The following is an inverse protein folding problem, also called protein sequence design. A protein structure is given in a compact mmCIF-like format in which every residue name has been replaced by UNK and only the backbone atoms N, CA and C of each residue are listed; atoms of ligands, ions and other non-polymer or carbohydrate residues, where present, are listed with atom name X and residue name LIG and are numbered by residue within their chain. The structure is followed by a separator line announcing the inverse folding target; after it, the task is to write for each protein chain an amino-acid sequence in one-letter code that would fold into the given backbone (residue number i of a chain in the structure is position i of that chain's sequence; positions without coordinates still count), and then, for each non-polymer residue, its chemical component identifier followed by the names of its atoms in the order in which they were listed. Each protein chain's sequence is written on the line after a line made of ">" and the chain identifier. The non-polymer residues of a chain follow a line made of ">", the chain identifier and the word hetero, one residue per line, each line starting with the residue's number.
data_IF_359444568563
#
_entry.id   IF_359444568563
#
_cell.length_a   1.000
_cell.length_b   1.000
_cell.length_c   1.000
_cell.angle_alpha   90.00
_cell.angle_beta   90.00
_cell.angle_gamma   90.00
#
_symmetry.space_group_name_H-M   'P 1'
#
loop_
_entity.id
_entity.type
_entity.pdbx_description
1 polymer ?
#
# COMPACT_ATOMS: atom_id res chain seq x y z
N UNK A 1 -30.97 -11.18 27.06
CA UNK A 1 -30.27 -10.06 26.40
C UNK A 1 -29.60 -10.27 25.13
N UNK A 2 -29.88 -10.59 23.86
CA UNK A 2 -28.98 -10.28 22.76
C UNK A 2 -28.60 -8.72 22.75
N UNK A 3 -27.06 -8.86 22.65
CA UNK A 3 -26.56 -7.56 21.86
C UNK A 3 -26.58 -7.85 20.22
N UNK A 4 -26.96 -6.66 19.41
CA UNK A 4 -27.31 -6.61 18.22
C UNK A 4 -25.66 -6.92 17.75
N UNK A 5 -24.88 -7.75 16.97
CA UNK A 5 -23.65 -7.54 16.27
C UNK A 5 -23.63 -6.95 15.29
N UNK A 6 -23.88 -5.36 15.35
CA UNK A 6 -23.69 -5.00 14.33
C UNK A 6 -22.04 -4.65 13.89
N UNK A 7 -21.84 -5.44 12.40
CA UNK A 7 -20.41 -5.44 12.15
C UNK A 7 -21.00 -4.59 11.28
N UNK A 8 -21.05 -3.02 11.21
CA UNK A 8 -20.64 -2.05 10.24
C UNK A 8 -20.07 -2.76 8.98
N UNK A 9 -20.00 -3.24 8.15
CA UNK A 9 -19.42 -3.42 7.03
C UNK A 9 -19.50 -2.29 6.49
N UNK A 10 -17.90 -1.32 6.14
CA UNK A 10 -18.16 0.05 5.23
C UNK A 10 -18.54 -0.48 3.65
N UNK A 11 -19.12 0.35 3.46
CA UNK A 11 -19.91 0.64 2.63
C UNK A 11 -18.65 0.85 1.40
N UNK A 12 -18.56 0.15 0.22
CA UNK A 12 -17.50 0.27 -0.68
C UNK A 12 -17.94 0.52 -1.81
N UNK A 13 -17.05 1.33 -2.67
CA UNK A 13 -17.61 1.53 -3.97
C UNK A 13 -17.94 0.17 -4.72
N UNK A 14 -17.97 0.41 -6.30
CA UNK A 14 -17.98 -0.64 -6.93
C UNK A 14 -16.89 -1.26 -7.45
N UNK A 15 -16.58 -2.22 -7.85
CA UNK A 15 -15.65 -3.12 -8.31
C UNK A 15 -14.62 -1.94 -9.48
N UNK A 16 -14.89 -1.16 -9.97
CA UNK A 16 -14.96 -0.30 -11.07
C UNK A 16 -13.85 0.63 -11.11
N UNK A 17 -14.20 0.96 -9.22
CA UNK A 17 -13.44 2.40 -8.56
C UNK A 17 -12.43 1.84 -8.57
N UNK A 18 -11.79 0.55 -8.39
CA UNK A 18 -10.61 0.18 -8.00
C UNK A 18 -9.78 -0.54 -9.30
N UNK A 19 -9.98 -0.34 -9.99
CA UNK A 19 -9.49 -0.88 -11.52
C UNK A 19 -8.43 0.42 -12.24
N UNK A 20 -8.41 -0.24 -13.41
CA UNK A 20 -7.33 0.77 -14.37
C UNK A 20 -6.47 1.69 -13.46
N UNK A 21 -6.46 2.70 -13.64
CA UNK A 21 -5.30 3.81 -13.20
C UNK A 21 -5.54 4.68 -11.81
N UNK A 22 -6.97 3.68 -10.75
CA UNK A 22 -7.28 4.44 -9.34
C UNK A 22 -6.63 4.22 -8.45
N UNK A 23 -6.43 5.48 -7.76
CA UNK A 23 -5.75 5.88 -7.03
C UNK A 23 -6.35 5.30 -5.66
N UNK A 24 -5.82 4.56 -4.49
CA UNK A 24 -6.48 4.15 -3.33
C UNK A 24 -5.57 4.34 -2.23
N UNK A 25 -5.97 4.72 -1.29
CA UNK A 25 -5.00 4.76 0.31
C UNK A 25 -5.86 3.26 0.73
N UNK A 26 -5.43 2.40 1.20
CA UNK A 26 -5.36 1.25 1.86
C UNK A 26 -4.99 1.34 3.36
N UNK A 27 -5.52 1.04 4.03
CA UNK A 27 -5.53 0.36 5.71
C UNK A 27 -5.37 -0.67 5.88
N UNK A 28 -4.57 -1.93 6.75
CA UNK A 28 -4.54 -3.05 6.98
C UNK A 28 -4.74 -3.20 8.17
N UNK A 29 -5.73 -3.46 9.15
CA UNK A 29 -5.64 -3.23 10.70
C UNK A 29 -5.47 -4.68 11.34
N UNK A 30 -4.19 -5.06 11.86
CA UNK A 30 -4.18 -6.36 12.81
C UNK A 30 -5.36 -6.08 14.03
N UNK A 31 -6.39 -7.15 13.79
CA UNK A 31 -7.33 -7.46 14.66
C UNK A 31 -7.30 -7.21 15.94
N UNK A 32 -8.47 -7.00 16.66
CA UNK A 32 -7.90 -6.17 18.09
C UNK A 32 -6.85 -5.24 18.15
N UNK A 33 -6.28 -4.31 17.29
CA UNK A 33 -5.27 -3.76 17.13
C UNK A 33 -4.06 -4.22 18.05
N UNK A 34 -3.77 -5.52 17.99
CA UNK A 34 -2.80 -5.95 18.37
C UNK A 34 -1.53 -5.28 18.24
N UNK A 35 -0.45 -5.39 18.83
CA UNK A 35 1.30 -4.50 18.61
C UNK A 35 2.08 -6.23 18.77
N UNK A 36 3.05 -5.55 18.54
CA UNK A 36 4.42 -7.15 18.30
C UNK A 36 4.14 -8.04 17.48
N UNK A 37 3.55 -8.08 16.56
CA UNK A 37 4.19 -8.78 14.85
C UNK A 37 5.27 -8.31 13.90
N UNK A 38 5.21 -6.43 14.38
CA UNK A 38 6.43 -5.69 13.49
C UNK A 38 7.57 -6.21 13.91
N UNK A 39 8.47 -6.53 12.76
CA UNK A 39 9.39 -6.97 12.81
C UNK A 39 10.26 -6.80 11.49
N UNK A 40 12.10 -6.06 11.41
CA UNK A 40 12.30 -5.97 10.26
C UNK A 40 12.17 -7.34 9.56
N UNK A 41 12.05 -9.03 9.76
CA UNK A 41 11.94 -9.41 9.34
C UNK A 41 10.48 -9.89 8.26
N UNK A 42 9.45 -9.27 9.14
CA UNK A 42 8.28 -9.06 8.51
C UNK A 42 8.01 -8.29 7.48
N UNK A 43 8.72 -7.13 7.74
CA UNK A 43 8.97 -5.48 6.86
C UNK A 43 9.48 -6.16 5.28
N UNK A 44 10.79 -6.87 5.61
CA UNK A 44 11.24 -7.93 4.22
C UNK A 44 10.82 -8.82 3.55
N UNK A 45 9.62 -9.79 4.38
CA UNK A 45 9.06 -10.53 3.83
C UNK A 45 7.68 -9.72 3.04
N UNK A 46 6.56 -8.58 3.71
CA UNK A 46 6.24 -8.06 3.89
C UNK A 46 6.47 -7.53 1.80
N UNK A 47 7.18 -6.48 2.09
CA UNK A 47 7.95 -6.38 0.43
C UNK A 47 7.81 -7.06 0.06
N UNK A 48 8.70 -8.09 -0.31
CA UNK A 48 8.44 -9.41 -1.15
C UNK A 48 7.22 -9.77 -1.78
N UNK A 49 5.99 -9.72 -0.46
CA UNK A 49 4.77 -10.19 -0.82
C UNK A 49 4.45 -9.05 -1.71
N UNK A 50 4.01 -7.93 -1.43
CA UNK A 50 3.94 -6.66 -1.95
C UNK A 50 4.37 -6.41 -3.45
N UNK A 51 5.66 -6.80 -3.56
CA UNK A 51 6.38 -6.88 -4.86
C UNK A 51 6.11 -7.56 -5.99
N UNK A 52 5.68 -9.08 -5.37
CA UNK A 52 4.36 -10.23 -6.32
C UNK A 52 3.42 -9.80 -6.38
N UNK A 53 2.57 -9.20 -5.52
CA UNK A 53 1.18 -8.20 -5.86
C UNK A 53 0.96 -7.41 -6.93
N UNK A 54 2.18 -6.30 -6.76
CA UNK A 54 2.72 -5.23 -7.96
C UNK A 54 2.79 -5.70 -9.26
N UNK A 55 3.85 -6.69 -9.61
CA UNK A 55 3.78 -7.17 -11.08
C UNK A 55 2.95 -7.80 -11.23
N UNK A 56 1.69 -8.61 -10.39
CA UNK A 56 1.04 -9.60 -10.47
C UNK A 56 -0.43 -8.57 -11.42
N UNK A 57 -0.53 -7.59 -10.79
CA UNK A 57 -2.08 -6.79 -10.96
C UNK A 57 -1.45 -4.81 -11.23
N UNK A 58 0.02 -4.89 -11.87
CA UNK A 58 0.65 -3.55 -12.60
C UNK A 58 -0.11 -2.86 -11.65
N UNK A 59 0.37 -2.55 -10.37
CA UNK A 59 0.30 -1.34 -9.23
C UNK A 59 1.89 -1.20 -8.90
N UNK A 60 2.00 0.62 -8.69
CA UNK A 60 3.41 1.23 -7.76
C UNK A 60 2.60 1.32 -6.20
N UNK A 61 3.32 1.39 -5.66
CA UNK A 61 3.32 1.96 -3.96
C UNK A 61 4.10 3.26 -4.06
N UNK A 62 3.75 4.35 -3.77
CA UNK A 62 5.09 5.51 -3.86
C UNK A 62 5.31 5.57 -2.45
N UNK A 63 4.17 5.39 -1.33
CA UNK A 63 4.21 5.14 -0.26
C UNK A 63 3.92 4.08 0.62
N UNK A 64 4.24 3.47 1.72
CA UNK A 64 3.92 2.40 2.18
C UNK A 64 4.43 3.26 3.68
N UNK A 65 3.71 2.18 4.91
CA UNK A 65 3.63 2.89 6.20
C UNK A 65 3.52 1.64 7.35
N UNK A 66 4.05 0.75 8.23
CA UNK A 66 4.08 -0.07 8.79
C UNK A 66 3.82 -0.01 10.03
N UNK A 67 2.65 0.13 10.52
CA UNK A 67 2.80 0.90 12.12
C UNK A 67 2.55 -0.51 13.25
N UNK A 68 2.50 -0.13 14.38
CA UNK A 68 2.53 -1.06 15.43
C UNK A 68 1.46 -2.36 15.05
N UNK A 69 0.16 -1.32 14.51
CA UNK A 69 -1.08 -1.89 14.57
C UNK A 69 -1.89 -2.33 13.78
N UNK A 70 -1.33 -1.69 12.22
CA UNK A 70 -1.99 -1.35 11.35
C UNK A 70 -1.06 -1.19 10.34
N UNK A 71 -1.19 -1.16 8.88
CA UNK A 71 -0.48 -0.43 7.70
C UNK A 71 -1.26 0.34 7.08
N UNK A 72 -0.63 1.13 7.00
CA UNK A 72 -1.17 2.13 4.70
C UNK A 72 -0.04 1.78 3.73
N UNK A 73 -0.91 2.17 2.97
CA UNK A 73 -0.15 2.18 1.34
C UNK A 73 -0.85 2.74 0.45
N UNK A 74 -0.25 3.56 0.06
CA UNK A 74 -0.85 4.43 -1.42
C UNK A 74 -0.68 3.45 -2.20
N UNK A 75 -1.82 3.21 -3.20
CA UNK A 75 -1.65 2.18 -4.23
C UNK A 75 -2.23 2.74 -5.86
N UNK A 76 -1.29 3.04 -6.92
CA UNK A 76 -2.09 3.58 -8.22
C UNK A 76 -1.61 2.21 -9.35
N UNK A 77 -3.06 2.05 -9.78
CA UNK A 77 -2.84 1.53 -10.93
C UNK A 77 -2.24 1.61 -12.09
N UNK A 78 -0.55 0.65 -12.80
CA UNK A 78 -0.08 1.25 -13.76
C UNK A 78 -1.01 1.09 -15.58
N UNK A 79 -2.16 0.17 -15.09
CA UNK A 79 -2.19 -0.45 -16.46
C UNK A 79 -3.93 -0.12 -16.61
N UNK A 80 -4.50 -0.17 -17.86
CA UNK A 80 -6.31 -0.38 -17.62
C UNK A 80 -6.43 -1.36 -17.11
N UNK A 81 -6.03 -2.50 -17.12
CA UNK A 81 -6.11 -3.61 -16.00
C UNK A 81 -5.66 -4.16 -14.68
N UNK A 82 -5.25 -3.13 -13.95
CA UNK A 82 -4.77 -3.08 -13.12
C UNK A 82 -6.23 -3.06 -11.97
N UNK A 83 -6.16 -4.04 -11.30
CA UNK A 83 -7.47 -4.36 -10.47
C UNK A 83 -6.98 -4.52 -8.38
N UNK A 84 -7.09 -3.41 -8.32
CA UNK A 84 -6.51 -3.43 -6.84
C UNK A 84 -7.11 -3.88 -5.37
N UNK A 85 -8.57 -4.49 -5.79
CA UNK A 85 -9.20 -5.27 -4.98
C UNK A 85 -8.29 -6.48 -5.07
N UNK A 86 -8.46 -7.44 -6.13
CA UNK A 86 -7.56 -8.46 -6.23
C UNK A 86 -6.10 -8.60 -5.75
N UNK A 87 -5.49 -7.46 -6.60
CA UNK A 87 -4.65 -7.10 -5.66
C UNK A 87 -3.81 -7.42 -3.90
N UNK A 88 -5.22 -6.68 -3.25
CA UNK A 88 -5.03 -6.55 -1.57
C UNK A 88 -5.77 -7.56 -1.50
N UNK A 89 -6.60 -8.02 -1.74
CA UNK A 89 -7.41 -10.11 -1.81
C UNK A 89 -5.77 -10.75 -1.83
N UNK A 90 -5.16 -10.85 -2.61
CA UNK A 90 -3.74 -11.63 -2.65
C UNK A 90 -2.69 -11.15 -1.54
N UNK A 91 -2.50 -9.75 -0.94
CA UNK A 91 -1.48 -9.66 -0.82
C UNK A 91 -1.68 -9.88 1.11
N UNK A 92 -3.46 -9.67 1.32
CA UNK A 92 -3.84 -10.19 2.41
C UNK A 92 -3.37 -11.20 3.07
N UNK A 93 -4.24 -12.07 2.03
CA UNK A 93 -3.97 -13.95 2.06
C UNK A 93 -2.05 -14.13 2.31
N UNK A 94 -1.28 -13.41 1.79
CA UNK A 94 -0.04 -14.26 1.89
C UNK A 94 0.34 -13.77 3.58
N UNK A 95 -0.29 -12.36 3.37
CA UNK A 95 0.85 -11.27 4.75
C UNK A 95 -0.18 -12.52 5.99
N UNK A 96 -1.32 -12.69 5.61
CA UNK A 96 -1.91 -13.80 7.34
C UNK A 96 -1.33 -15.16 7.06
N UNK A 97 -1.09 -15.55 6.25
CA UNK A 97 -0.41 -17.11 6.38
C UNK A 97 0.92 -16.98 6.94
N UNK A 98 1.51 -15.56 6.85
CA UNK A 98 3.05 -15.56 7.79
C UNK A 98 2.29 -15.32 9.03
N UNK A 99 1.35 -13.94 9.20
CA UNK A 99 0.89 -13.35 10.15
C UNK A 99 0.69 -14.97 11.31
N UNK A 100 -0.24 -15.42 11.07
CA UNK A 100 -1.07 -16.72 11.60
C UNK A 100 -0.13 -17.85 12.61
N UNK A 101 1.04 -17.73 11.74
CA UNK A 101 2.21 -18.59 12.63
C UNK A 101 2.77 -17.66 13.64
N UNK A 102 2.61 -16.61 13.76
CA UNK A 102 3.08 -15.76 15.23
C UNK A 102 1.78 -15.23 16.38
N UNK A 103 0.84 -15.74 16.23
CA UNK A 103 -0.71 -15.62 16.49
C UNK A 103 -1.57 -14.39 16.02
N UNK A 104 -1.05 -13.46 14.95
CA UNK A 104 -1.79 -12.48 14.26
C UNK A 104 -2.22 -12.85 13.56
N UNK A 105 -3.38 -12.08 12.88
CA UNK A 105 -3.95 -11.78 11.51
C UNK A 105 -4.83 -10.55 11.01
N UNK A 106 -4.99 -9.82 10.31
CA UNK A 106 -5.48 -8.60 9.70
C UNK A 106 -6.94 -8.72 9.75
N UNK A 107 -7.48 -7.77 10.37
CA UNK A 107 -9.03 -8.28 10.41
C UNK A 107 -10.14 -8.03 8.99
N UNK A 108 -10.86 -9.05 9.12
CA UNK A 108 -11.27 -9.28 7.69
C UNK A 108 -11.90 -8.50 6.65
N UNK A 109 -11.94 -7.44 6.85
CA UNK A 109 -11.69 -6.13 5.81
C UNK A 109 -11.05 -5.06 6.58
N UNK A 110 -10.07 -4.54 5.46
CA UNK A 110 -9.28 -3.27 5.23
C UNK A 110 -10.11 -2.30 5.01
N UNK A 111 -9.93 -0.88 5.56
CA UNK A 111 -10.17 0.37 5.14
C UNK A 111 -9.83 0.71 3.86
N UNK A 112 -10.47 1.44 2.69
CA UNK A 112 -10.02 1.79 1.53
C UNK A 112 -10.33 2.96 1.37
N UNK A 113 -9.92 4.33 0.94
CA UNK A 113 -10.23 5.43 0.38
C UNK A 113 -9.91 5.72 -0.80
N UNK A 114 -10.62 5.54 -1.86
CA UNK A 114 -10.30 5.90 -3.25
C UNK A 114 -9.97 7.41 -3.86
N UNK A 115 -9.46 7.82 -4.09
CA UNK A 115 -8.88 8.95 -4.50
C UNK A 115 -9.77 9.59 -5.26
N UNK A 116 -10.48 10.77 -5.62
CA UNK A 116 -11.21 11.11 -6.32
C UNK A 116 -10.35 12.47 -7.43
N UNK A 117 -10.78 12.85 -8.16
CA UNK A 117 -10.31 13.38 -9.34
C UNK A 117 -9.17 14.57 -9.15
N UNK A 118 -9.93 15.26 -7.75
CA UNK A 118 -9.83 16.79 -7.42
C UNK A 118 -8.53 16.28 -6.27
N UNK A 119 -8.52 15.01 -5.79
CA UNK A 119 -7.24 14.50 -4.74
C UNK A 119 -6.06 13.68 -5.39
N UNK A 120 -6.43 13.46 -6.61
CA UNK A 120 -5.35 13.08 -7.31
C UNK A 120 -3.96 13.89 -8.19
N UNK A 121 -4.81 15.61 -8.45
CA UNK A 121 -3.89 17.28 -8.30
C UNK A 121 -2.61 16.38 -7.74
N UNK A 122 -1.37 16.56 -7.94
CA UNK A 122 0.06 16.77 -8.23
C UNK A 122 -0.17 17.40 -6.24
N UNK A 123 0.00 18.53 -5.54
CA UNK A 123 0.08 18.50 -4.40
C UNK A 123 -1.30 17.95 -3.79
N UNK A 124 -2.37 17.73 -4.00
CA UNK A 124 -3.12 17.02 -2.93
C UNK A 124 -2.62 15.34 -2.81
N UNK A 125 -1.96 14.47 -3.68
CA UNK A 125 -1.75 13.37 -3.10
C UNK A 125 -0.16 13.25 -2.89
N UNK A 126 0.55 14.32 -3.46
CA UNK A 126 1.69 14.16 -2.52
C UNK A 126 1.83 14.68 -0.92
N UNK A 127 0.62 15.85 -0.32
CA UNK A 127 0.27 15.80 0.49
C UNK A 127 -0.48 14.46 1.17
N UNK A 128 -1.26 13.60 0.57
CA UNK A 128 -1.46 12.35 0.90
C UNK A 128 -0.22 11.44 1.04
N UNK A 129 0.45 11.14 0.80
CA UNK A 129 1.62 10.35 0.92
C UNK A 129 2.38 10.86 2.00
N UNK A 130 2.59 11.95 2.07
CA UNK A 130 3.18 12.93 3.36
C UNK A 130 2.52 12.90 4.94
N UNK A 131 1.35 12.98 4.57
CA UNK A 131 0.47 11.92 5.81
C UNK A 131 0.67 10.45 5.95
N UNK A 132 0.70 9.80 4.92
CA UNK A 132 1.11 8.28 5.44
C UNK A 132 2.56 8.33 5.87
N UNK A 133 3.39 9.05 5.61
CA UNK A 133 4.87 9.06 6.15
C UNK A 133 5.47 9.57 7.39
N UNK A 134 4.25 10.01 8.01
CA UNK A 134 4.32 10.90 9.54
C UNK A 134 3.11 10.38 10.43
N UNK A 135 2.94 9.28 9.71
CA UNK A 135 2.49 8.39 10.71
C UNK A 135 3.07 8.27 12.09
N UNK A 136 4.06 7.55 12.08
CA UNK A 136 4.67 7.32 12.99
C UNK A 136 5.09 8.68 13.79
N UNK A 137 5.83 9.58 13.58
CA UNK A 137 5.84 11.01 14.02
C UNK A 137 4.00 11.12 15.20
N UNK A 138 3.55 11.46 14.28
CA UNK A 138 2.06 11.49 14.93
C UNK A 138 1.74 10.77 16.04
N UNK A 139 2.22 9.17 15.96
CA UNK A 139 1.99 8.30 17.19
C UNK A 139 3.26 8.85 18.18
N UNK A 140 3.77 9.20 17.41
CA UNK A 140 4.91 9.09 19.13
C UNK A 140 6.01 8.25 19.07
N UNK A 141 6.42 7.27 17.87
CA UNK A 141 7.23 6.40 17.57
C UNK A 141 8.57 7.10 17.32
N UNK A 142 8.66 8.27 16.72
CA UNK A 142 9.80 9.05 16.49
C UNK A 142 9.93 10.40 16.95
N UNK A 143 10.72 11.14 17.25
CA UNK A 143 10.82 12.89 17.36
C UNK A 143 9.84 13.59 16.17
N UNK A 144 9.45 14.90 16.34
CA UNK A 144 9.26 15.57 15.53
C UNK A 144 10.01 16.20 14.49
N UNK A 145 9.29 15.76 13.13
CA UNK A 145 10.02 16.12 11.48
C UNK A 145 11.45 15.24 11.63
N UNK A 146 11.19 14.09 12.46
CA UNK A 146 11.92 12.47 12.31
C UNK A 146 11.55 11.93 11.40
N UNK A 147 10.54 11.70 10.59
CA UNK A 147 9.54 10.93 10.32
C UNK A 147 10.15 9.88 9.06
N UNK A 148 11.61 10.33 8.21
CA UNK A 148 12.25 9.29 7.49
C UNK A 148 12.94 9.08 7.75
N UNK A 149 13.31 8.72 9.36
CA UNK A 149 14.11 7.75 10.60
C UNK A 149 13.25 6.57 10.40
N UNK A 150 12.03 6.72 10.22
CA UNK A 150 11.21 5.22 11.03
C UNK A 150 11.61 4.37 9.73
N UNK A 151 11.83 2.87 10.35
CA UNK A 151 12.44 1.88 9.42
C UNK A 151 11.79 1.20 9.10
N UNK A 152 10.69 1.28 9.11
CA UNK A 152 8.99 0.92 8.41
C UNK A 152 8.07 1.67 7.53
N UNK A 153 8.86 2.58 6.89
CA UNK A 153 8.20 2.88 6.04
C UNK A 153 9.46 3.23 4.92
N UNK A 154 8.63 3.55 3.51
CA UNK A 154 8.93 2.80 2.33
C UNK A 154 8.32 2.98 0.83
N UNK A 155 9.15 3.23 -0.35
CA UNK A 155 8.34 2.57 -1.37
C UNK A 155 8.47 1.56 -2.12
N UNK A 156 7.88 1.23 -2.74
CA UNK A 156 7.97 0.07 -3.96
C UNK A 156 7.22 0.44 -5.59
N UNK A 157 7.92 0.46 -6.32
CA UNK A 157 7.57 0.64 -7.76
C UNK A 157 8.35 -0.68 -8.72
N UNK A 158 7.43 -1.18 -9.62
CA UNK A 158 7.73 -2.10 -10.64
C UNK A 158 9.33 -2.33 -11.07
N UNK A 159 10.28 -2.89 -10.87
CA UNK A 159 11.27 -2.35 -11.34
C UNK A 159 12.47 -1.31 -11.44
N UNK A 160 12.13 -0.61 -10.17
CA UNK A 160 12.54 0.44 -9.39
C UNK A 160 13.12 0.54 -8.07
N UNK A 161 14.00 -0.15 -7.76
CA UNK A 161 14.29 -0.20 -5.98
C UNK A 161 14.81 0.40 -5.65
N UNK A 162 15.37 0.89 -6.10
CA UNK A 162 16.53 2.63 -6.21
C UNK A 162 15.36 3.66 -6.06
N UNK A 163 14.20 3.73 -5.97
CA UNK A 163 13.44 4.70 -5.44
C UNK A 163 13.37 4.85 -3.70
N UNK A 164 13.45 6.01 -3.49
CA UNK A 164 13.57 6.12 -2.03
C UNK A 164 12.49 7.60 -1.76
N UNK A 165 11.98 7.19 -0.88
CA UNK A 165 10.99 8.34 -0.95
C UNK A 165 11.08 9.58 -0.14
N UNK A 166 12.15 9.68 0.59
CA UNK A 166 12.40 10.69 1.52
C UNK A 166 13.68 11.62 0.55
N UNK A 167 14.57 10.98 -0.93
CA UNK A 167 15.20 11.93 -1.49
C UNK A 167 14.56 13.45 -2.11
N UNK A 168 15.44 14.26 -2.21
CA UNK A 168 14.60 15.25 -2.76
C UNK A 168 14.16 15.31 -4.39
N UNK A 169 14.80 14.68 -4.99
CA UNK A 169 14.10 14.05 -6.11
C UNK A 169 13.15 13.00 -6.32
N UNK A 170 12.66 12.64 -5.58
CA UNK A 170 11.69 11.32 -5.53
C UNK A 170 10.55 11.64 -5.98
N UNK A 171 9.91 12.48 -6.46
CA UNK A 171 8.62 12.59 -6.59
C UNK A 171 8.78 12.88 -8.26
N UNK A 172 9.28 13.70 -8.72
CA UNK A 172 10.21 13.62 -10.29
C UNK A 172 10.48 12.97 -10.71
N UNK A 173 11.13 12.12 -9.93
CA UNK A 173 11.76 10.31 -10.60
C UNK A 173 10.70 9.46 -10.69
N UNK A 174 9.81 9.34 -9.36
CA UNK A 174 8.49 8.59 -8.71
C UNK A 174 7.63 9.05 -10.65
N UNK A 175 7.49 10.25 -10.86
CA UNK A 175 6.25 10.65 -11.62
C UNK A 175 6.45 10.25 -13.43
N UNK A 176 8.12 10.49 -13.42
CA UNK A 176 8.97 9.92 -14.36
C UNK A 176 8.31 8.89 -15.15
N UNK A 177 9.15 7.91 -14.04
CA UNK A 177 8.70 6.49 -13.87
C UNK A 177 7.55 5.87 -14.11
N UNK A 178 6.53 6.54 -13.21
CA UNK A 178 5.10 5.95 -13.13
C UNK A 178 4.31 6.12 -15.16
N UNK A 179 4.92 7.33 -15.57
CA UNK A 179 4.94 8.20 -17.06
C UNK A 179 5.26 6.78 -18.18
N UNK A 180 6.49 6.72 -18.28
CA UNK A 180 7.67 5.38 -18.57
C UNK A 180 6.50 3.88 -18.69
N UNK A 181 6.42 3.53 -17.41
CA UNK A 181 5.37 2.01 -17.21
C UNK A 181 3.95 2.19 -17.60
N UNK A 182 3.55 3.50 -17.52
CA UNK A 182 1.78 2.99 -18.18
C UNK A 182 2.03 3.30 -19.72
N UNK A 183 3.53 3.62 -20.23
CA UNK A 183 3.26 3.73 -21.49
C UNK A 183 4.24 2.73 -22.27
N UNK A 184 4.90 1.58 -21.28
CA UNK A 184 5.60 0.90 -22.23
C UNK A 184 5.16 -0.52 -21.77
N UNK A 185 4.44 -0.55 -20.72
CA UNK A 185 3.97 -1.79 -19.81
C UNK A 185 4.95 -2.02 -18.50
N UNK A 186 4.82 -3.00 -17.80
CA UNK A 186 5.39 -3.71 -17.20
C UNK A 186 6.05 -4.73 -17.57
N UNK A 187 7.63 -4.91 -17.96
CA UNK A 187 8.03 -6.29 -18.30
C UNK A 187 7.52 -7.35 -17.81
N UNK A 188 6.20 -7.91 -17.67
CA UNK A 188 6.00 -9.45 -17.87
C UNK A 188 6.47 -10.18 -18.58
N UNK A 189 6.64 -11.46 -18.34
CA UNK A 189 6.84 -12.63 -18.39
C UNK A 189 6.08 -13.43 -19.71
N UNK A 190 5.54 -12.28 -20.26
CA UNK A 190 4.57 -12.48 -21.45
C UNK A 190 5.26 -12.36 -22.72
N UNK A 191 5.95 -12.00 -22.95
CA UNK A 191 7.07 -12.05 -24.00
C UNK A 191 8.31 -13.56 -24.42
N UNK A 192 7.99 -14.30 -23.27
CA UNK A 192 9.06 -15.54 -23.43
C UNK A 192 7.81 -16.49 -24.25
N UNK A 193 7.31 -16.88 -24.55
CA UNK A 193 6.36 -17.56 -25.52
C UNK A 193 5.76 -16.80 -26.89
N UNK A 194 7.25 -17.15 -28.04
CA UNK A 194 7.30 -17.04 -28.85
C UNK A 194 8.48 -17.88 -29.01
#
# INVERSE_FOLDING_TARGET
>A
MNQPSHRDHLRRLPESAYCGHAVVHWTLTIRERRTGWLSAEFYYHFRELLTHSQFRYAIACPILCLMPDHIHLMWLGLLTCSNQKLAMRHLRTRCNESLRRIGFEFQDQPYDHVLREEERQELTFVASCEYIARNPERAGLVGVDEYATYPFTGCLVPGYPELKPFESDYWTRFDRTVAWLRKNGLISGQQMNE
#
